data_IF_182015046818
#
_entry.id   IF_182015046818
#
_cell.length_a   1.000
_cell.length_b   1.000
_cell.length_c   1.000
_cell.angle_alpha   90.00
_cell.angle_beta   90.00
_cell.angle_gamma   90.00
#
_symmetry.space_group_name_H-M   'P 1'
#
loop_
_entity.id
_entity.type
_entity.pdbx_description
1 polymer ?
#
# COMPACT_ATOMS: atom_id res chain seq x y z
N UNK A 1 -13.44 5.43 82.81
CA UNK A 1 -12.66 7.15 81.99
C UNK A 1 -13.64 7.82 81.22
N UNK A 2 -14.79 7.93 81.03
CA UNK A 2 -14.97 9.60 81.12
C UNK A 2 -14.75 10.14 79.79
N UNK A 3 -15.69 10.82 78.93
CA UNK A 3 -16.92 11.09 79.19
C UNK A 3 -16.58 12.73 78.28
N UNK A 4 -17.62 13.15 77.40
CA UNK A 4 -17.92 14.56 76.62
C UNK A 4 -17.14 15.26 76.09
N UNK A 5 -17.95 15.27 75.23
CA UNK A 5 -19.26 16.02 73.99
C UNK A 5 -18.66 17.57 74.92
N UNK A 6 -18.43 18.64 73.69
CA UNK A 6 -18.73 19.15 73.00
C UNK A 6 -18.33 20.70 71.91
N UNK A 7 -19.09 20.87 70.87
CA UNK A 7 -19.15 22.22 70.34
C UNK A 7 -19.75 23.55 71.11
N UNK A 8 -19.32 24.86 70.62
CA UNK A 8 -20.34 25.59 70.34
C UNK A 8 -19.77 26.63 69.54
N UNK A 9 -20.73 27.31 68.85
CA UNK A 9 -20.62 28.76 67.70
C UNK A 9 -20.33 30.04 68.19
N UNK A 10 -19.19 30.47 67.22
CA UNK A 10 -19.89 31.93 67.10
C UNK A 10 -19.61 32.91 67.71
N UNK A 11 -18.32 34.21 67.75
CA UNK A 11 -19.06 35.40 66.88
C UNK A 11 -17.61 35.94 66.60
N UNK A 12 -17.84 36.62 65.42
CA UNK A 12 -18.30 38.23 65.23
C UNK A 12 -16.81 39.47 65.27
N UNK A 13 -16.69 39.81 63.74
CA UNK A 13 -16.03 40.76 63.48
C UNK A 13 -15.06 41.76 63.58
N UNK A 14 -13.83 42.32 62.81
CA UNK A 14 -13.43 43.66 62.86
C UNK A 14 -13.02 43.54 61.17
N UNK A 15 -13.32 44.52 60.63
CA UNK A 15 -12.84 45.41 59.69
C UNK A 15 -11.14 45.62 58.87
N UNK A 16 -11.21 45.49 57.82
CA UNK A 16 -10.30 46.55 56.87
C UNK A 16 -9.99 46.50 56.13
N UNK A 17 -10.62 47.28 54.87
CA UNK A 17 -10.14 47.46 53.72
C UNK A 17 -10.07 47.08 51.95
N UNK A 18 -11.01 47.80 51.65
CA UNK A 18 -11.10 47.73 50.17
C UNK A 18 -9.82 48.01 48.99
N UNK A 19 -9.14 47.23 48.18
CA UNK A 19 -8.45 48.15 47.23
C UNK A 19 -8.78 47.39 45.85
N UNK A 20 -9.48 47.52 44.70
CA UNK A 20 -9.61 47.26 43.66
C UNK A 20 -7.98 47.32 43.04
N UNK A 21 -7.87 46.10 42.02
CA UNK A 21 -7.19 46.67 40.69
C UNK A 21 -7.79 45.78 39.28
N UNK A 22 -7.21 46.88 38.43
CA UNK A 22 -7.77 46.89 37.04
C UNK A 22 -7.49 45.25 36.06
N UNK A 23 -8.33 45.10 35.19
CA UNK A 23 -8.17 44.31 34.27
C UNK A 23 -7.10 44.89 33.22
N UNK A 24 -6.61 43.90 32.72
CA UNK A 24 -5.72 44.22 31.32
C UNK A 24 -5.84 43.48 30.09
N UNK A 25 -6.12 44.32 28.93
CA UNK A 25 -6.25 43.85 28.19
C UNK A 25 -5.18 43.06 27.21
N UNK A 26 -5.17 42.17 26.29
CA UNK A 26 -3.88 41.61 25.63
C UNK A 26 -3.93 42.49 24.49
N UNK A 27 -2.74 42.93 24.75
CA UNK A 27 -2.27 43.55 23.31
C UNK A 27 -2.02 43.36 21.72
N UNK A 28 -2.92 43.50 20.83
CA UNK A 28 -2.76 42.84 19.26
C UNK A 28 -1.56 43.34 18.69
N UNK A 29 -0.63 41.74 18.53
CA UNK A 29 0.97 42.15 18.34
C UNK A 29 0.46 42.00 16.36
N UNK A 30 1.08 43.41 15.68
CA UNK A 30 1.10 43.23 14.36
C UNK A 30 2.02 42.30 13.68
N UNK A 31 1.46 41.15 12.59
CA UNK A 31 2.32 40.54 12.13
C UNK A 31 3.83 41.15 10.90
N UNK A 32 4.96 41.02 11.45
CA UNK A 32 5.81 41.59 10.81
C UNK A 32 5.98 40.88 9.04
N UNK A 33 6.27 42.08 7.55
CA UNK A 33 6.28 41.41 6.72
C UNK A 33 7.25 40.45 6.40
N UNK A 34 8.19 40.37 7.11
CA UNK A 34 9.07 39.33 7.29
C UNK A 34 8.55 38.13 7.48
N UNK A 35 7.89 37.73 8.38
CA UNK A 35 7.57 36.40 8.27
C UNK A 35 6.40 35.98 6.90
N UNK A 36 5.74 36.64 6.66
CA UNK A 36 4.69 37.00 5.56
C UNK A 36 5.70 36.34 4.34
N UNK A 37 6.71 36.87 4.18
CA UNK A 37 7.75 36.58 2.80
C UNK A 37 7.95 34.92 3.08
N UNK A 38 8.38 34.65 4.34
CA UNK A 38 8.99 33.65 4.68
C UNK A 38 8.35 32.90 4.47
N UNK A 39 6.54 32.32 5.11
CA UNK A 39 5.75 31.94 4.56
C UNK A 39 5.28 31.70 3.29
N UNK A 40 5.29 32.61 2.38
CA UNK A 40 5.47 32.89 0.96
C UNK A 40 6.32 31.30 0.26
N UNK A 41 7.63 32.44 0.61
CA UNK A 41 8.68 31.18 0.29
C UNK A 41 8.65 30.10 0.58
N UNK A 42 8.16 29.65 2.03
CA UNK A 42 7.93 28.07 2.54
C UNK A 42 6.74 27.27 1.60
N UNK A 43 5.91 28.01 1.16
CA UNK A 43 4.77 27.54 0.47
C UNK A 43 5.04 27.44 -0.98
N UNK A 44 5.92 27.89 -1.34
CA UNK A 44 6.29 27.91 -2.98
C UNK A 44 7.16 27.17 -2.80
N UNK A 45 8.16 26.93 -1.77
CA UNK A 45 9.19 25.93 -1.77
C UNK A 45 8.07 24.37 -1.46
N UNK A 46 7.04 24.18 -0.79
CA UNK A 46 6.37 23.01 -0.77
C UNK A 46 5.73 22.74 -2.08
N UNK A 47 4.96 23.58 -2.95
CA UNK A 47 4.81 23.29 -4.18
C UNK A 47 5.49 22.95 -5.03
N UNK A 48 6.66 23.28 -5.23
CA UNK A 48 7.56 23.04 -6.01
C UNK A 48 8.44 21.55 -5.83
N UNK A 49 7.86 21.25 -4.56
CA UNK A 49 8.92 19.79 -4.23
C UNK A 49 7.90 18.47 -3.96
N UNK A 50 6.06 18.89 -4.44
CA UNK A 50 5.19 18.15 -4.43
C UNK A 50 4.82 17.38 -5.92
N UNK A 51 6.18 17.42 -6.40
CA UNK A 51 6.19 16.70 -8.37
C UNK A 51 6.45 15.24 -7.39
N UNK A 52 5.97 14.47 -7.81
CA UNK A 52 5.83 12.75 -8.16
C UNK A 52 7.56 12.90 -9.33
N UNK A 53 8.51 12.25 -8.38
CA UNK A 53 9.78 12.05 -8.97
C UNK A 53 9.90 11.26 -10.76
N UNK A 54 9.56 12.59 -11.67
CA UNK A 54 9.36 11.94 -12.70
C UNK A 54 10.55 11.65 -13.80
N UNK A 55 11.70 12.71 -13.21
CA UNK A 55 12.90 12.12 -13.24
C UNK A 55 13.80 11.03 -13.28
N UNK A 56 13.07 10.16 -12.12
CA UNK A 56 13.95 8.92 -12.25
C UNK A 56 13.01 7.88 -13.30
N UNK A 57 11.85 8.17 -13.77
CA UNK A 57 10.98 7.25 -14.92
C UNK A 57 11.72 8.08 -16.14
N UNK A 58 11.73 8.88 -16.58
CA UNK A 58 11.96 9.54 -17.64
C UNK A 58 13.70 9.52 -17.77
N UNK A 59 14.17 8.92 -17.00
CA UNK A 59 15.92 8.85 -16.63
C UNK A 59 16.12 7.18 -17.61
N UNK A 60 14.89 6.64 -17.41
CA UNK A 60 14.49 4.98 -18.08
C UNK A 60 13.78 4.81 -19.11
N UNK A 61 13.16 6.08 -19.43
CA UNK A 61 12.61 6.23 -21.20
C UNK A 61 12.85 6.61 -22.41
N UNK A 62 14.29 7.24 -21.66
CA UNK A 62 15.13 7.84 -22.62
C UNK A 62 16.05 7.81 -23.52
N UNK A 63 16.06 6.31 -23.55
CA UNK A 63 17.19 5.10 -24.53
C UNK A 63 16.25 5.09 -25.67
N UNK A 64 14.46 4.79 -26.29
CA UNK A 64 14.33 4.63 -27.35
C UNK A 64 12.79 5.03 -28.06
N UNK A 65 12.96 7.05 -27.82
CA UNK A 65 12.15 7.43 -28.63
C UNK A 65 12.75 8.23 -29.63
N UNK A 66 13.10 7.91 -30.46
CA UNK A 66 13.44 8.70 -31.84
C UNK A 66 12.70 7.65 -33.09
N UNK A 67 11.72 7.90 -33.84
CA UNK A 67 10.85 7.51 -35.30
C UNK A 67 9.67 6.45 -34.95
N UNK A 68 8.23 7.63 -34.89
CA UNK A 68 7.53 6.93 -35.85
C UNK A 68 5.94 8.07 -35.19
N UNK A 69 5.72 9.20 -35.83
CA UNK A 69 4.55 10.14 -35.79
C UNK A 69 4.51 10.79 -37.47
N UNK A 70 3.40 10.63 -38.26
CA UNK A 70 3.03 11.13 -38.90
C UNK A 70 1.26 10.94 -39.68
N UNK A 71 0.70 11.80 -39.22
CA UNK A 71 -0.52 12.16 -40.13
C UNK A 71 -1.68 11.24 -40.14
N UNK A 72 -2.84 11.46 -39.95
CA UNK A 72 -4.36 13.23 -39.62
C UNK A 72 -5.31 12.78 -39.94
N UNK A 73 -6.32 13.34 -39.59
CA UNK A 73 -7.53 13.56 -39.92
C UNK A 73 -8.62 13.11 -38.61
N UNK A 74 -9.19 14.07 -38.67
CA UNK A 74 -10.66 14.10 -37.56
C UNK A 74 -11.77 13.98 -38.67
N UNK A 75 -12.58 12.89 -38.10
CA UNK A 75 -13.96 13.03 -38.42
C UNK A 75 -14.68 12.62 -36.90
N UNK A 76 -16.09 13.41 -36.69
CA UNK A 76 -16.89 13.53 -35.61
C UNK A 76 -17.72 12.54 -35.03
N UNK A 77 -17.13 12.16 -33.85
CA UNK A 77 -17.56 10.93 -32.76
C UNK A 77 -19.30 11.11 -32.68
N UNK A 78 -19.64 9.93 -33.06
CA UNK A 78 -21.47 9.81 -32.75
C UNK A 78 -21.21 9.70 -31.24
N UNK A 79 -22.35 10.94 -30.72
CA UNK A 79 -22.43 10.50 -29.02
C UNK A 79 -23.51 8.90 -28.74
N UNK A 80 -22.16 8.62 -27.80
CA UNK A 80 -22.17 7.40 -27.50
C UNK A 80 -23.34 7.07 -26.23
N UNK A 81 -24.23 5.72 -26.30
CA UNK A 81 -25.17 5.71 -25.73
C UNK A 81 -24.46 5.63 -24.13
N UNK A 82 -25.52 5.79 -23.16
CA UNK A 82 -25.21 5.90 -21.55
C UNK A 82 -24.95 4.63 -21.21
N UNK A 83 -23.61 3.97 -21.00
CA UNK A 83 -23.73 2.49 -20.90
C UNK A 83 -23.58 2.42 -19.31
N UNK A 84 -24.32 1.49 -18.74
CA UNK A 84 -24.83 1.78 -17.14
C UNK A 84 -23.55 0.02 -16.71
N UNK A 85 -22.44 0.89 -16.45
CA UNK A 85 -21.51 -0.86 -16.25
C UNK A 85 -22.34 -0.64 -14.62
N UNK A 86 -21.99 -2.13 -14.50
CA UNK A 86 -22.50 -3.06 -13.03
C UNK A 86 -21.09 -2.97 -12.33
N UNK A 87 -21.18 -2.70 -10.67
CA UNK A 87 -20.18 -2.80 -10.10
C UNK A 87 -19.51 -3.79 -9.83
N UNK A 88 -18.57 -4.15 -10.29
CA UNK A 88 -18.02 -5.55 -9.86
C UNK A 88 -17.15 -6.13 -8.57
N UNK A 89 -17.86 -7.21 -8.27
CA UNK A 89 -17.46 -7.83 -6.61
C UNK A 89 -16.53 -9.04 -6.77
N UNK A 90 -16.02 -9.46 -7.82
CA UNK A 90 -15.33 -10.56 -7.90
C UNK A 90 -13.79 -10.33 -7.49
N UNK A 91 -12.99 -10.47 -7.32
CA UNK A 91 -11.59 -9.94 -7.43
C UNK A 91 -10.39 -10.45 -6.55
N UNK A 92 -9.61 -11.12 -7.78
CA UNK A 92 -7.93 -11.51 -6.98
C UNK A 92 -7.00 -10.03 -6.94
N UNK A 93 -6.50 -9.57 -6.02
CA UNK A 93 -5.77 -8.32 -5.96
C UNK A 93 -4.31 -9.49 -6.03
N UNK A 94 -3.27 -9.77 -6.39
CA UNK A 94 -1.95 -10.13 -6.09
C UNK A 94 -1.32 -9.63 -5.94
N UNK A 95 -0.76 -9.40 -4.59
CA UNK A 95 0.35 -8.71 -3.56
C UNK A 95 1.18 -8.99 -4.07
N UNK A 96 2.07 -7.65 -4.90
CA UNK A 96 3.48 -7.84 -4.69
C UNK A 96 4.16 -7.08 -3.22
N UNK A 97 5.20 -7.64 -2.67
CA UNK A 97 5.98 -7.02 -1.98
C UNK A 97 6.53 -5.38 -2.20
N UNK A 98 6.02 -4.49 -0.72
CA UNK A 98 6.29 -3.42 -0.78
C UNK A 98 6.33 -2.13 -1.83
N UNK A 99 5.21 -2.42 -2.80
CA UNK A 99 4.49 -1.68 -3.98
C UNK A 99 3.41 -0.97 -3.64
N UNK A 100 3.21 -0.77 -1.84
CA UNK A 100 2.22 -0.17 -1.20
C UNK A 100 0.92 -0.88 -1.62
N UNK A 101 1.37 -2.43 -1.28
CA UNK A 101 0.16 -3.17 -1.39
C UNK A 101 -0.71 -3.23 -0.38
N UNK A 102 -0.27 -3.12 0.80
CA UNK A 102 -1.49 -3.14 1.86
C UNK A 102 -2.37 -1.76 1.54
N UNK A 103 -2.33 -0.35 1.53
CA UNK A 103 -3.26 0.24 0.86
C UNK A 103 -3.92 -0.15 -0.10
N UNK A 104 -4.02 -0.69 -1.11
CA UNK A 104 -4.56 -1.31 -2.07
C UNK A 104 -5.53 -2.20 -1.58
N UNK A 105 -4.66 -3.46 -1.06
CA UNK A 105 -5.51 -4.11 -0.19
C UNK A 105 -6.81 -3.70 1.04
N UNK A 106 -6.44 -2.23 1.25
CA UNK A 106 -7.44 -1.98 2.44
C UNK A 106 -8.52 -1.50 1.69
N UNK A 107 -8.54 -1.01 0.15
CA UNK A 107 -9.42 -0.56 -0.30
C UNK A 107 -10.06 -1.86 -0.60
N UNK A 108 -10.15 -2.91 -0.98
CA UNK A 108 -10.51 -3.90 -1.53
C UNK A 108 -11.44 -4.43 -0.46
N UNK A 109 -10.86 -5.18 0.86
CA UNK A 109 -11.10 -5.50 2.14
C UNK A 109 -11.81 -4.47 2.61
N UNK A 110 -12.28 -3.09 2.65
CA UNK A 110 -13.44 -1.91 3.38
C UNK A 110 -14.44 -2.71 2.41
N UNK A 111 -14.61 -2.65 0.50
CA UNK A 111 -15.33 -2.55 -0.83
C UNK A 111 -16.26 -4.26 0.30
N UNK A 112 -15.64 -5.36 -0.07
CA UNK A 112 -16.36 -6.66 0.66
C UNK A 112 -16.44 -6.18 1.95
N UNK A 113 -15.69 -6.28 2.94
CA UNK A 113 -16.51 -5.74 4.19
C UNK A 113 -17.72 -5.16 4.52
N UNK A 114 -17.93 -3.72 4.07
CA UNK A 114 -19.02 -2.97 3.35
C UNK A 114 -20.26 -3.76 3.09
N UNK A 115 -20.05 -4.80 2.07
CA UNK A 115 -20.98 -5.33 0.96
C UNK A 115 -21.02 -6.86 1.60
N UNK A 116 -20.44 -7.55 2.37
CA UNK A 116 -20.60 -8.57 3.14
C UNK A 116 -20.21 -9.77 2.10
N UNK A 117 -19.28 -9.42 1.58
CA UNK A 117 -18.70 -10.26 0.33
C UNK A 117 -17.50 -11.20 0.95
N UNK A 118 -17.28 -12.46 0.03
CA UNK A 118 -16.54 -13.96 0.86
C UNK A 118 -15.41 -13.66 0.54
N UNK A 119 -14.02 -13.48 1.39
CA UNK A 119 -12.89 -13.51 1.32
C UNK A 119 -12.41 -14.70 1.77
N UNK A 120 -11.30 -15.32 0.48
CA UNK A 120 -10.19 -16.28 0.60
C UNK A 120 -9.17 -15.73 1.83
N UNK A 121 -9.36 -16.22 2.64
CA UNK A 121 -8.29 -15.61 4.42
C UNK A 121 -7.48 -16.88 4.75
N UNK A 122 -6.41 -16.36 5.37
CA UNK A 122 -4.96 -17.48 5.68
C UNK A 122 -6.03 -18.01 6.76
N UNK A 123 -5.99 -19.47 7.14
CA UNK A 123 -6.82 -20.31 7.52
C UNK A 123 -5.99 -20.40 9.17
N UNK A 124 -5.06 -18.97 9.62
CA UNK A 124 -4.25 -19.03 10.93
C UNK A 124 -4.19 -17.53 11.13
N UNK A 125 -5.10 -17.08 10.18
CA UNK A 125 -4.69 -15.65 10.78
C UNK A 125 -3.13 -14.96 10.13
N UNK A 126 -2.83 -14.14 9.95
CA UNK A 126 -1.63 -13.57 9.51
C UNK A 126 -1.83 -12.88 7.98
N UNK A 127 -0.52 -12.62 7.59
CA UNK A 127 -0.49 -11.56 6.23
C UNK A 127 -0.51 -12.90 5.08
N UNK A 128 -0.13 -14.23 4.83
CA UNK A 128 0.46 -14.85 3.88
C UNK A 128 -0.70 -16.11 4.02
N UNK A 129 -1.10 -16.12 2.56
CA UNK A 129 -1.43 -17.81 2.01
C UNK A 129 -0.43 -18.56 1.09
N UNK A 130 0.28 -19.76 1.85
CA UNK A 130 1.47 -19.56 1.38
C UNK A 130 2.62 -19.07 1.43
N UNK A 131 3.67 -18.83 -0.11
CA UNK A 131 4.50 -18.29 -0.20
C UNK A 131 5.86 -18.82 1.07
N UNK A 132 6.65 -19.53 0.13
CA UNK A 132 7.54 -19.15 -1.37
C UNK A 132 6.50 -20.40 -2.39
N UNK A 133 5.72 -21.21 -1.70
CA UNK A 133 4.94 -22.21 -3.02
C UNK A 133 3.63 -21.64 -3.57
N UNK A 134 3.99 -21.68 -4.76
CA UNK A 134 2.32 -20.84 -5.82
C UNK A 134 1.08 -21.30 -4.99
N UNK A 135 0.37 -20.30 -4.97
CA UNK A 135 -0.90 -20.34 -4.27
C UNK A 135 -1.49 -21.95 -5.08
N UNK A 136 -2.74 -22.71 -3.84
CA UNK A 136 -3.15 -23.19 -4.13
C UNK A 136 -4.33 -23.91 -3.12
N UNK A 137 -5.53 -24.28 -3.40
CA UNK A 137 -7.24 -24.41 -2.34
C UNK A 137 -6.58 -25.28 -1.57
N UNK A 138 -5.91 -26.42 -1.13
CA UNK A 138 -5.49 -27.01 -0.70
C UNK A 138 -5.02 -25.83 0.68
N UNK A 139 -4.22 -24.92 0.68
CA UNK A 139 -3.73 -23.78 1.51
C UNK A 139 -5.11 -23.04 2.34
N UNK A 140 -6.56 -23.01 1.79
CA UNK A 140 -7.32 -22.35 2.69
C UNK A 140 -8.70 -23.14 3.06
N UNK A 141 -9.59 -23.03 3.51
CA UNK A 141 -10.53 -23.85 3.55
C UNK A 141 -11.71 -23.93 2.08
N UNK A 142 -12.00 -25.13 1.93
CA UNK A 142 -12.73 -25.14 1.00
C UNK A 142 -14.63 -24.55 1.19
N UNK A 143 -14.55 -23.61 0.79
CA UNK A 143 -16.22 -22.85 0.90
C UNK A 143 -17.26 -23.26 0.24
N UNK A 144 -16.53 -24.26 -1.16
CA UNK A 144 -17.49 -24.76 -2.07
C UNK A 144 -18.29 -26.20 -1.39
N UNK A 145 -17.99 -26.49 -0.83
CA UNK A 145 -18.45 -28.01 0.17
C UNK A 145 -19.79 -27.06 0.96
N UNK A 146 -19.91 -25.93 1.18
CA UNK A 146 -21.45 -25.38 1.90
C UNK A 146 -22.04 -24.35 1.07
N UNK A 147 -22.00 -24.56 -0.33
CA UNK A 147 -23.06 -23.64 -1.55
C UNK A 147 -22.30 -22.14 -1.04
N UNK A 148 -20.86 -21.91 -1.03
CA UNK A 148 -20.25 -20.83 -0.22
C UNK A 148 -19.11 -20.61 -1.62
N UNK A 149 -19.56 -19.39 -2.63
CA UNK A 149 -18.34 -18.37 -3.82
C UNK A 149 -17.56 -17.74 -2.59
N UNK A 150 -16.06 -17.70 -3.26
CA UNK A 150 -15.45 -16.32 -3.10
C UNK A 150 -15.71 -14.90 -3.83
N UNK A 151 -15.14 -14.20 -3.42
CA UNK A 151 -15.42 -13.03 -3.88
C UNK A 151 -13.97 -12.17 -4.13
N UNK A 152 -13.56 -12.26 -2.80
CA UNK A 152 -12.42 -11.47 -2.99
C UNK A 152 -10.71 -12.36 -2.54
N UNK A 153 -9.47 -12.23 -2.86
CA UNK A 153 -8.43 -12.88 -2.31
C UNK A 153 -7.24 -11.50 -2.46
N UNK A 154 -6.95 -11.13 -1.81
CA UNK A 154 -5.89 -9.93 -1.19
C UNK A 154 -4.62 -10.37 -0.16
N UNK A 155 -4.42 -11.20 0.16
CA UNK A 155 -3.36 -11.59 0.94
C UNK A 155 -2.50 -11.97 0.38
N UNK A 156 -1.60 -12.19 0.87
CA UNK A 156 0.24 -12.19 0.36
C UNK A 156 0.10 -13.84 -0.26
N UNK A 157 0.25 -13.57 -1.66
CA UNK A 157 -0.20 -15.45 -2.12
C UNK A 157 1.56 -15.46 -3.28
N UNK A 158 1.83 -16.34 -3.87
CA UNK A 158 3.07 -16.67 -4.61
C UNK A 158 1.80 -16.60 -5.65
N UNK A 159 1.73 -16.15 -7.20
CA UNK A 159 0.51 -16.26 -8.40
C UNK A 159 0.37 -17.78 -8.84
N UNK A 160 -0.37 -18.53 -8.83
CA UNK A 160 -0.92 -19.79 -9.71
C UNK A 160 -1.85 -19.52 -10.68
N UNK A 161 -2.02 -18.99 -11.73
CA UNK A 161 -2.90 -18.08 -12.45
C UNK A 161 -4.17 -19.90 -12.23
N UNK A 162 -3.70 -20.50 -12.72
CA UNK A 162 -5.11 -21.68 -13.08
C UNK A 162 -5.49 -22.21 -11.72
N UNK A 163 -4.74 -22.11 -10.94
CA UNK A 163 -5.37 -22.68 -9.55
C UNK A 163 -6.42 -21.35 -8.83
N UNK A 164 -5.48 -20.30 -8.93
CA UNK A 164 -6.39 -18.88 -8.68
C UNK A 164 -7.69 -18.83 -9.66
N UNK A 165 -7.95 -18.85 -10.77
CA UNK A 165 -8.93 -18.58 -11.48
C UNK A 165 -10.32 -19.93 -11.33
N UNK A 166 -9.96 -20.90 -10.91
CA UNK A 166 -10.11 -22.56 -10.82
C UNK A 166 -11.52 -22.23 -9.89
N UNK A 167 -11.67 -21.56 -8.70
CA UNK A 167 -12.62 -21.42 -7.80
C UNK A 167 -13.31 -20.32 -7.76
N UNK A 168 -12.72 -18.97 -8.35
CA UNK A 168 -13.31 -17.69 -8.41
C UNK A 168 -14.62 -18.04 -9.57
N UNK A 169 -15.26 -16.57 -9.46
CA UNK A 169 -16.63 -16.37 -10.36
C UNK A 169 -16.17 -16.01 -12.20
N UNK A 170 -16.66 -16.69 -12.49
CA UNK A 170 -16.32 -16.76 -14.36
C UNK A 170 -15.99 -14.88 -14.59
N UNK A 171 -16.53 -13.93 -13.81
CA UNK A 171 -16.34 -12.09 -13.57
C UNK A 171 -15.31 -12.14 -13.17
N UNK A 172 -14.75 -12.84 -12.58
CA UNK A 172 -13.19 -12.19 -11.38
C UNK A 172 -12.74 -11.01 -12.12
N UNK A 173 -12.01 -10.39 -11.69
CA UNK A 173 -11.02 -9.36 -11.97
C UNK A 173 -9.45 -10.04 -11.49
N UNK A 174 -8.79 -9.75 -12.18
CA UNK A 174 -6.78 -9.63 -11.57
C UNK A 174 -6.51 -8.22 -12.07
N UNK A 175 -5.61 -8.12 -10.73
CA UNK A 175 -5.78 -6.68 -10.33
C UNK A 175 -4.12 -7.27 -9.79
N UNK A 176 -2.86 -6.54 -9.98
CA UNK A 176 -1.63 -6.41 -9.26
C UNK A 176 -1.16 -5.35 -9.28
N UNK A 177 0.00 -4.52 -8.96
CA UNK A 177 0.55 -3.56 -8.46
C UNK A 177 2.35 -4.17 -8.55
N UNK A 178 2.74 -3.23 -9.56
CA UNK A 178 4.18 -3.01 -9.35
C UNK A 178 4.96 -1.63 -9.22
N UNK A 179 6.16 -1.62 -9.06
CA UNK A 179 6.87 -0.49 -8.27
C UNK A 179 8.62 -0.20 -8.92
N UNK A 180 9.06 0.38 -9.09
CA UNK A 180 10.40 0.77 -9.46
C UNK A 180 11.31 -0.44 -8.63
N UNK A 181 12.07 -1.32 -9.33
CA UNK A 181 12.65 -2.41 -8.88
C UNK A 181 13.65 -2.10 -8.06
N UNK A 182 14.44 -0.51 -7.99
CA UNK A 182 15.83 -0.55 -7.04
C UNK A 182 14.81 0.15 -6.14
N UNK A 183 13.94 1.13 -5.75
CA UNK A 183 13.81 1.70 -4.48
C UNK A 183 12.66 0.41 -3.62
N UNK A 184 12.25 -0.10 -4.67
CA UNK A 184 11.31 -1.48 -4.16
C UNK A 184 12.57 -2.49 -3.23
N UNK A 185 13.71 -2.63 -3.55
CA UNK A 185 14.65 -3.42 -3.16
C UNK A 185 15.26 -2.29 -2.37
N UNK A 186 15.48 -1.20 -2.35
CA UNK A 186 15.71 -0.87 -0.97
C UNK A 186 14.78 -0.86 0.28
N UNK A 187 13.59 -0.82 0.08
CA UNK A 187 12.53 -1.03 1.00
C UNK A 187 12.58 -2.20 1.48
N UNK A 188 12.97 -3.17 0.73
CA UNK A 188 12.73 -4.56 1.50
C UNK A 188 14.37 -4.88 2.09
N UNK A 189 15.38 -4.53 1.83
CA UNK A 189 16.42 -4.53 2.20
C UNK A 189 16.59 -3.86 3.92
N UNK A 190 15.85 -2.80 3.62
CA UNK A 190 15.73 -1.95 5.25
C UNK A 190 14.67 -2.53 6.45
N UNK A 191 13.54 -3.10 6.07
CA UNK A 191 12.38 -3.97 6.25
C UNK A 191 12.80 -4.61 6.78
N UNK A 192 13.34 -5.75 5.88
CA UNK A 192 14.08 -7.31 6.50
C UNK A 192 15.15 -7.40 7.31
N UNK A 193 15.85 -6.13 7.46
CA UNK A 193 17.22 -6.22 7.36
C UNK A 193 17.83 -7.09 6.65
N UNK A 194 17.86 -7.11 5.66
CA UNK A 194 18.72 -7.83 4.80
C UNK A 194 20.25 -7.43 4.67
N UNK A 195 20.87 -6.51 5.42
CA UNK A 195 22.04 -7.00 5.90
C UNK A 195 22.90 -7.82 6.30
N UNK A 196 21.87 -8.42 7.42
CA UNK A 196 22.00 -9.30 8.18
C UNK A 196 22.27 -10.51 7.67
N UNK A 197 21.67 -11.28 6.46
CA UNK A 197 21.17 -12.32 5.26
C UNK A 197 22.07 -12.53 4.49
N UNK A 198 22.28 -10.69 3.58
CA UNK A 198 23.63 -10.87 3.19
C UNK A 198 24.95 -10.50 3.54
N UNK A 199 25.41 -10.40 4.58
CA UNK A 199 25.84 -10.15 5.43
C UNK A 199 26.85 -8.70 4.53
N UNK A 200 26.33 -8.03 4.69
CA UNK A 200 26.48 -6.77 3.96
C UNK A 200 25.80 -5.58 3.75
N UNK A 201 26.77 -4.44 3.70
CA UNK A 201 25.78 -2.92 3.92
C UNK A 201 24.92 -2.71 2.77
N UNK A 202 24.12 -1.83 2.80
CA UNK A 202 23.37 -1.62 1.75
C UNK A 202 24.12 -0.70 0.64
N UNK A 203 24.93 0.71 1.32
CA UNK A 203 26.38 1.23 0.06
C UNK A 203 27.28 0.66 -0.47
N UNK A 204 27.46 -0.55 0.03
CA UNK A 204 28.70 -1.16 -0.35
C UNK A 204 27.81 -3.03 -1.40
N UNK A 205 26.91 -3.11 -1.34
CA UNK A 205 26.12 -4.12 -2.06
C UNK A 205 26.53 -4.79 -3.23
N UNK A 206 27.06 -5.58 -3.61
CA UNK A 206 27.42 -6.19 -4.50
C UNK A 206 29.29 -5.30 -4.92
N UNK A 207 29.63 -4.99 -4.35
CA UNK A 207 30.69 -4.11 -4.14
C UNK A 207 32.23 -5.17 -4.16
N UNK A 208 31.40 -6.44 -3.05
CA UNK A 208 33.17 -7.07 -2.97
C UNK A 208 32.10 -8.15 -3.68
N UNK A 209 33.76 -9.72 -3.96
CA UNK A 209 33.30 -10.47 -4.38
C UNK A 209 32.79 -11.63 -3.62
N UNK A 210 31.62 -12.26 -3.88
CA UNK A 210 30.92 -13.13 -3.43
C UNK A 210 30.90 -14.76 -3.74
N UNK A 211 30.58 -15.65 -2.99
CA UNK A 211 30.48 -17.08 -3.36
C UNK A 211 29.12 -17.02 -4.86
N UNK A 212 29.44 -17.92 -5.79
CA UNK A 212 28.50 -18.15 -6.69
C UNK A 212 26.62 -18.49 -5.69
N UNK A 213 25.99 -17.77 -6.49
CA UNK A 213 24.35 -17.70 -6.04
C UNK A 213 24.35 -17.19 -4.33
N UNK A 214 25.15 -16.56 -3.80
CA UNK A 214 24.45 -15.64 -2.40
C UNK A 214 24.10 -14.83 -2.96
N UNK A 215 24.28 -13.97 -3.79
CA UNK A 215 22.99 -13.23 -4.11
C UNK A 215 21.54 -14.00 -4.89
N UNK A 216 21.57 -15.15 -5.54
CA UNK A 216 20.43 -15.73 -5.85
C UNK A 216 19.53 -16.43 -4.28
N UNK A 217 20.37 -16.38 -3.32
CA UNK A 217 19.66 -16.86 -2.29
C UNK A 217 18.29 -16.18 -1.49
N UNK A 218 17.45 -16.47 -1.15
CA UNK A 218 16.51 -15.81 -0.90
C UNK A 218 15.99 -16.12 0.86
N UNK A 219 15.93 -14.76 1.46
CA UNK A 219 15.50 -14.87 2.90
C UNK A 219 14.60 -15.48 2.99
N UNK A 220 14.55 -16.99 3.81
CA UNK A 220 13.53 -17.96 4.22
C UNK A 220 12.85 -18.64 2.59
N UNK A 221 13.39 -17.94 2.15
CA UNK A 221 13.06 -18.71 0.47
C UNK A 221 11.78 -17.84 -0.24
N UNK A 222 11.63 -16.92 0.59
CA UNK A 222 10.81 -15.83 -0.02
C UNK A 222 11.11 -14.39 -0.46
N UNK A 223 12.33 -13.85 0.14
CA UNK A 223 12.83 -12.45 0.20
C UNK A 223 13.72 -12.40 -0.50
N UNK A 224 13.73 -11.47 -1.40
CA UNK A 224 15.28 -11.32 -2.31
C UNK A 224 15.19 -10.26 -3.03
N UNK A 225 16.37 -10.51 -4.39
CA UNK A 225 15.90 -9.88 -5.67
C UNK A 225 14.63 -10.49 -6.43
N UNK A 226 15.04 -9.65 -7.61
CA UNK A 226 13.48 -10.19 -8.79
C UNK A 226 12.32 -10.26 -7.81
N UNK A 227 11.84 -9.31 -6.64
CA UNK A 227 10.75 -10.15 -5.82
C UNK A 227 9.66 -10.02 -6.21
N UNK A 228 8.98 -8.92 -7.18
CA UNK A 228 7.96 -8.73 -8.08
C UNK A 228 7.51 -10.24 -9.07
N UNK A 229 8.50 -10.39 -9.76
CA UNK A 229 8.31 -11.43 -10.61
C UNK A 229 8.08 -12.86 -9.62
N UNK A 230 9.24 -12.80 -8.37
CA UNK A 230 8.98 -14.03 -7.48
C UNK A 230 7.26 -13.85 -7.04
N UNK A 231 6.85 -13.06 -6.54
CA UNK A 231 5.58 -13.11 -5.93
C UNK A 231 4.58 -13.48 -7.27
N UNK A 232 4.76 -12.59 -8.51
CA UNK A 232 4.02 -13.28 -9.53
C UNK A 232 3.74 -14.62 -10.29
N UNK A 233 4.93 -15.31 -9.53
CA UNK A 233 4.79 -16.83 -9.39
C UNK A 233 5.92 -17.63 -10.41
N UNK A 234 6.67 -16.10 -11.46
CA UNK A 234 8.10 -16.95 -12.00
C UNK A 234 9.27 -17.45 -11.28
N UNK A 235 9.54 -18.55 -11.41
CA UNK A 235 10.57 -19.60 -10.32
C UNK A 235 12.02 -18.75 -10.56
N UNK A 236 12.91 -18.84 -9.72
CA UNK A 236 13.58 -17.65 -9.82
C UNK A 236 15.00 -18.52 -10.34
N UNK A 237 14.96 -19.64 -10.86
CA UNK A 237 15.93 -20.35 -11.78
C UNK A 237 15.54 -19.44 -13.25
N UNK A 238 14.72 -18.95 -13.67
CA UNK A 238 14.63 -18.33 -14.98
C UNK A 238 14.84 -16.76 -14.94
N UNK A 239 15.37 -16.22 -14.18
CA UNK A 239 15.66 -14.57 -13.88
C UNK A 239 16.52 -13.95 -14.76
N UNK A 240 17.65 -15.41 -14.98
CA UNK A 240 18.85 -14.82 -15.75
C UNK A 240 18.63 -14.93 -17.41
N UNK A 241 17.37 -15.48 -17.41
CA UNK A 241 16.89 -15.54 -19.16
C UNK A 241 16.18 -14.64 -19.93
N UNK A 242 16.77 -13.98 -20.25
CA UNK A 242 15.93 -12.89 -20.48
C UNK A 242 14.58 -12.90 -20.96
N UNK A 243 14.63 -13.77 -22.43
CA UNK A 243 13.45 -14.53 -22.84
C UNK A 243 12.48 -15.27 -22.03
N UNK A 244 12.57 -15.62 -21.48
CA UNK A 244 11.65 -16.44 -20.75
C UNK A 244 11.60 -15.43 -19.42
N UNK A 245 11.94 -14.42 -19.14
CA UNK A 245 11.44 -13.29 -18.22
C UNK A 245 10.46 -12.88 -19.16
N UNK A 246 11.07 -12.15 -20.46
CA UNK A 246 9.96 -11.80 -21.46
C UNK A 246 8.33 -12.22 -21.57
N UNK A 247 8.84 -13.49 -22.10
CA UNK A 247 7.34 -14.56 -21.85
C UNK A 247 6.69 -14.89 -21.20
N UNK A 248 7.29 -14.64 -20.10
CA UNK A 248 6.67 -14.47 -18.19
C UNK A 248 5.85 -12.77 -18.26
N UNK A 249 6.45 -12.10 -18.51
CA UNK A 249 6.02 -10.57 -18.80
C UNK A 249 4.58 -10.19 -19.77
N UNK A 250 4.48 -11.05 -21.06
CA UNK A 250 3.84 -11.08 -21.90
C UNK A 250 2.17 -12.72 -21.31
N UNK A 251 2.82 -13.41 -20.65
CA UNK A 251 1.67 -13.89 -20.16
C UNK A 251 1.15 -13.31 -18.98
N UNK A 252 1.66 -12.96 -17.97
CA UNK A 252 1.23 -11.72 -16.97
C UNK A 252 0.60 -10.35 -17.44
N UNK A 253 0.80 -9.91 -18.62
CA UNK A 253 0.28 -9.16 -19.30
C UNK A 253 -1.73 -9.66 -19.94
N UNK A 254 -1.75 -10.40 -20.39
CA UNK A 254 -2.69 -11.35 -20.77
C UNK A 254 -3.71 -11.63 -20.09
N UNK A 255 -2.96 -11.95 -18.67
CA UNK A 255 -3.76 -12.46 -17.23
C UNK A 255 -4.32 -11.68 -16.16
N UNK A 256 -3.37 -10.53 -16.37
CA UNK A 256 -4.00 -9.35 -15.81
C UNK A 256 -4.86 -8.38 -16.17
N UNK A 257 -6.40 -8.23 -15.66
CA UNK A 257 -6.98 -6.73 -16.17
C UNK A 257 -6.37 -5.54 -16.27
N UNK A 258 -5.47 -5.52 -14.83
CA UNK A 258 -4.65 -3.79 -14.64
C UNK A 258 -3.44 -4.39 -13.85
N UNK A 259 -2.53 -4.07 -14.38
CA UNK A 259 -1.13 -3.93 -13.69
C UNK A 259 -0.92 -2.00 -12.86
N UNK A 260 -1.05 -1.82 -11.56
CA UNK A 260 -1.01 -0.76 -11.24
C UNK A 260 0.31 -0.34 -11.43
N UNK A 261 0.70 1.45 -11.14
CA UNK A 261 2.52 1.73 -10.65
C UNK A 261 2.26 2.48 -9.53
N UNK A 262 2.79 2.03 -8.91
CA UNK A 262 2.87 2.74 -7.20
C UNK A 262 3.32 4.06 -7.64
N UNK A 263 4.39 4.44 -8.66
CA UNK A 263 4.64 5.73 -8.54
C UNK A 263 3.78 6.59 -9.55
N UNK A 264 2.65 6.40 -9.87
CA UNK A 264 1.47 6.75 -10.84
C UNK A 264 0.34 5.95 -9.99
N UNK A 265 -0.04 6.28 -8.61
CA UNK A 265 -1.08 5.23 -7.77
C UNK A 265 -2.35 6.32 -8.19
N UNK A 266 -1.92 7.68 -8.40
CA UNK A 266 -3.32 8.20 -8.40
C UNK A 266 -3.97 7.77 -10.21
N UNK A 267 -3.64 7.65 -10.93
CA UNK A 267 -3.86 7.39 -12.07
C UNK A 267 -4.37 5.90 -12.05
N UNK A 268 -3.61 5.04 -11.84
CA UNK A 268 -3.64 3.30 -11.25
C UNK A 268 -4.94 3.70 -10.70
N UNK A 269 -5.47 4.23 -9.96
CA UNK A 269 -6.86 4.25 -8.62
C UNK A 269 -7.76 4.75 -9.55
N UNK A 270 -7.38 5.63 -10.24
CA UNK A 270 -8.73 6.10 -11.70
C UNK A 270 -9.02 5.18 -12.27
N UNK A 271 -7.78 4.36 -13.03
CA UNK A 271 -8.48 3.03 -13.68
C UNK A 271 -8.77 2.18 -13.02
N UNK A 272 -8.47 1.76 -11.93
CA UNK A 272 -9.33 0.78 -11.21
C UNK A 272 -10.77 0.96 -10.86
N UNK A 273 -10.93 2.33 -10.68
CA UNK A 273 -12.37 2.68 -9.94
C UNK A 273 -13.22 2.27 -11.51
N UNK A 274 -13.09 2.90 -12.91
CA UNK A 274 -13.33 2.65 -13.76
C UNK A 274 -13.54 1.11 -14.33
N UNK A 275 -12.21 0.34 -14.35
CA UNK A 275 -12.72 -1.30 -14.28
C UNK A 275 -13.44 -2.30 -13.62
N UNK A 276 -13.87 -1.23 -12.19
CA UNK A 276 -14.26 -2.11 -11.42
C UNK A 276 -16.12 -1.67 -11.21
N UNK A 277 -16.39 -0.46 -12.04
CA UNK A 277 -17.44 0.50 -11.93
C UNK A 277 -17.66 0.62 -10.78
N UNK A 278 -16.79 0.98 -9.87
CA UNK A 278 -17.00 1.79 -8.21
C UNK A 278 -17.11 2.95 -8.26
N UNK A 279 -17.26 3.32 -7.18
CA UNK A 279 -17.83 5.32 -6.91
C UNK A 279 -16.38 5.46 -5.67
N UNK A 280 -15.75 6.80 -6.62
CA UNK A 280 -14.62 7.24 -6.00
C UNK A 280 -14.45 7.39 -4.39
N UNK A 281 -15.51 7.19 -3.78
CA UNK A 281 -15.44 7.06 -2.29
C UNK A 281 -14.66 5.13 -1.57
N UNK A 282 -15.03 3.97 -2.91
CA UNK A 282 -14.66 3.08 -2.70
C UNK A 282 -13.32 2.99 -2.82
N UNK A 283 -12.54 3.78 -3.85
CA UNK A 283 -11.35 3.68 -3.84
C UNK A 283 -10.21 4.74 -2.99
N UNK A 284 -11.22 6.01 -2.29
CA UNK A 284 -9.84 6.19 -1.63
C UNK A 284 -8.92 5.71 -0.85
N UNK A 285 -7.93 5.89 -0.77
CA UNK A 285 -6.73 5.21 0.20
C UNK A 285 -5.76 6.49 1.20
N UNK A 286 -5.21 6.28 1.99
CA UNK A 286 -4.93 6.54 2.96
C UNK A 286 -3.45 5.62 2.47
N UNK A 287 -2.47 6.72 2.45
CA UNK A 287 -1.14 5.36 2.29
C UNK A 287 -0.33 5.54 3.71
N UNK A 288 -1.30 3.95 4.09
CA UNK A 288 -1.40 2.93 5.30
C UNK A 288 0.40 2.40 4.95
N UNK A 289 1.47 2.40 6.10
CA UNK A 289 2.22 1.47 6.02
C UNK A 289 3.28 2.41 5.73
N UNK A 290 3.65 3.81 5.24
CA UNK A 290 4.42 4.09 4.10
C UNK A 290 5.79 4.43 5.29
N UNK A 291 6.77 4.21 5.11
CA UNK A 291 7.80 4.65 5.37
C UNK A 291 8.14 6.30 5.51
N UNK A 292 8.77 6.70 6.72
CA UNK A 292 9.05 8.09 6.42
C UNK A 292 10.39 8.19 5.90
N UNK A 293 9.84 9.87 5.17
CA UNK A 293 11.11 10.22 4.64
C UNK A 293 12.64 9.64 5.03
N UNK A 294 12.72 10.53 6.05
CA UNK A 294 13.90 10.31 6.64
C UNK A 294 14.56 8.74 7.00
N UNK A 295 13.80 8.43 6.81
CA UNK A 295 14.41 6.71 6.52
C UNK A 295 14.77 6.43 5.17
N UNK A 296 14.56 6.86 4.34
CA UNK A 296 14.89 6.79 3.07
C UNK A 296 16.50 7.00 2.84
N UNK A 297 17.22 5.92 2.21
CA UNK A 297 18.59 6.04 1.88
C UNK A 297 18.57 6.32 0.03
N UNK A 298 19.53 7.29 0.48
CA UNK A 298 19.90 7.59 -0.88
C UNK A 298 20.79 6.81 -1.71
N UNK A 299 20.65 6.98 -3.14
CA UNK A 299 20.91 5.66 -4.18
C UNK A 299 22.58 6.73 -4.57
N UNK A 300 23.75 6.52 -4.80
CA UNK A 300 24.68 6.48 -5.07
C UNK A 300 24.54 5.93 -6.86
N UNK A 301 24.72 7.07 -7.87
CA UNK A 301 25.10 6.48 -9.54
C UNK A 301 25.52 4.86 -9.21
N UNK A 302 26.88 4.61 -8.50
CA UNK A 302 27.40 3.04 -8.59
C UNK A 302 26.39 2.18 -7.91
N UNK A 303 25.70 2.51 -6.94
CA UNK A 303 25.05 1.07 -6.15
C UNK A 303 23.89 1.20 -6.85
N UNK A 304 23.06 2.47 -7.86
CA UNK A 304 21.72 2.05 -8.39
C UNK A 304 22.05 1.22 -9.76
N UNK A 305 23.34 1.51 -10.74
CA UNK A 305 23.43 0.22 -11.36
C UNK A 305 23.91 -1.09 -11.10
N UNK A 306 24.05 -1.62 -9.94
CA UNK A 306 24.90 -2.70 -9.15
C UNK A 306 23.23 -3.49 -8.78
N UNK A 307 22.13 -2.44 -8.13
CA UNK A 307 20.99 -2.75 -8.02
C UNK A 307 19.82 -2.99 -9.00
N UNK A 308 20.08 -1.90 -9.93
CA UNK A 308 19.41 -2.35 -11.69
C UNK A 308 19.75 -3.49 -11.97
N UNK A 309 21.31 -4.07 -12.48
CA UNK A 309 21.70 -5.75 -12.70
C UNK A 309 21.39 -6.40 -12.01
N UNK A 310 20.90 -6.44 -10.53
CA UNK A 310 20.63 -7.67 -9.70
C UNK A 310 19.03 -7.84 -9.90
N UNK A 311 18.19 -6.47 -10.15
CA UNK A 311 16.51 -6.79 -10.58
C UNK A 311 16.49 -6.53 -11.66
N UNK A 312 17.17 -7.14 -12.81
CA UNK A 312 17.53 -6.90 -14.17
C UNK A 312 15.88 -7.32 -14.64
N UNK A 313 15.32 -8.54 -14.40
CA UNK A 313 14.01 -9.64 -14.51
C UNK A 313 12.85 -8.48 -14.52
N UNK A 314 13.20 -7.90 -12.96
CA UNK A 314 11.76 -7.18 -12.44
C UNK A 314 11.60 -6.01 -13.29
N UNK A 315 13.20 -5.38 -13.64
CA UNK A 315 13.46 -3.90 -14.82
C UNK A 315 12.42 -4.45 -15.86
N UNK A 316 12.53 -5.20 -16.35
CA UNK A 316 11.85 -5.82 -17.93
C UNK A 316 10.41 -5.78 -17.28
N UNK A 317 10.12 -6.28 -16.24
CA UNK A 317 8.27 -6.37 -15.72
C UNK A 317 8.10 -4.86 -15.20
N UNK A 318 8.72 -4.08 -15.14
CA UNK A 318 8.07 -2.81 -14.43
C UNK A 318 8.18 -1.90 -15.66
N UNK A 319 8.97 -1.90 -16.48
CA UNK A 319 9.01 -0.86 -17.74
C UNK A 319 8.27 -1.73 -18.73
N UNK A 320 7.40 -2.91 -19.32
CA UNK A 320 6.54 -3.11 -19.64
C UNK A 320 5.14 -2.36 -19.21
N UNK A 321 4.84 -2.62 -17.85
CA UNK A 321 3.77 -2.68 -16.91
C UNK A 321 3.63 -0.73 -17.45
N UNK A 322 4.69 -0.09 -17.26
CA UNK A 322 4.71 1.16 -17.05
C UNK A 322 4.73 1.80 -18.39
N UNK A 323 4.75 1.22 -19.83
CA UNK A 323 4.13 1.83 -21.30
C UNK A 323 3.11 0.91 -21.27
N UNK A 324 2.57 -0.06 -20.53
CA UNK A 324 1.03 -0.53 -20.37
C UNK A 324 0.77 0.44 -19.87
N UNK A 325 0.52 1.07 -18.96
CA UNK A 325 -0.31 2.36 -17.93
C UNK A 325 -0.67 3.22 -19.19
N UNK A 326 0.84 3.58 -19.72
CA UNK A 326 0.29 4.88 -20.32
C UNK A 326 -0.53 4.74 -21.61
N UNK A 327 -0.49 3.38 -22.38
CA UNK A 327 -1.47 3.08 -22.85
C UNK A 327 -2.81 3.15 -22.51
N UNK A 328 -3.21 2.45 -21.55
CA UNK A 328 -4.28 2.49 -20.36
C UNK A 328 -4.96 4.35 -20.40
N UNK A 329 -3.93 4.90 -20.20
CA UNK A 329 -4.03 6.46 -19.76
C UNK A 329 -4.86 7.65 -21.06
N UNK A 330 -4.06 6.86 -21.94
CA UNK A 330 -4.16 7.61 -23.47
C UNK A 330 -5.56 6.95 -24.14
N UNK A 331 -6.14 5.79 -23.64
CA UNK A 331 -7.15 4.77 -23.82
C UNK A 331 -8.43 5.60 -23.21
N UNK A 332 -8.10 5.81 -22.03
CA UNK A 332 -9.59 6.81 -21.03
C UNK A 332 -9.36 7.94 -21.36
N UNK A 333 -8.35 8.72 -22.27
CA UNK A 333 -8.43 10.08 -22.21
C UNK A 333 -7.26 10.97 -21.01
N UNK A 334 -6.37 11.58 -21.67
CA UNK A 334 -5.71 12.72 -20.86
C UNK A 334 -6.22 13.71 -19.76
N UNK A 335 -7.22 14.39 -20.76
CA UNK A 335 -7.64 15.69 -20.02
C UNK A 335 -8.75 15.34 -18.80
N UNK A 336 -9.61 13.84 -19.47
CA UNK A 336 -10.45 12.95 -18.32
C UNK A 336 -9.77 12.48 -17.25
N UNK A 337 -8.72 12.06 -17.32
CA UNK A 337 -7.73 11.39 -16.47
C UNK A 337 -7.59 12.44 -15.63
N UNK A 338 -7.04 13.69 -15.69
CA UNK A 338 -6.74 14.77 -15.40
C UNK A 338 -7.63 15.09 -14.08
N UNK A 339 -9.02 14.97 -14.84
CA UNK A 339 -10.09 15.66 -13.39
C UNK A 339 -10.26 14.85 -12.89
N UNK A 340 -10.31 13.30 -13.28
CA UNK A 340 -10.71 12.14 -12.81
C UNK A 340 -9.47 12.03 -11.33
N UNK A 341 -8.01 12.36 -11.68
CA UNK A 341 -6.92 12.34 -10.49
C UNK A 341 -7.75 13.64 -9.92
N UNK A 342 -7.88 15.02 -10.34
CA UNK A 342 -8.10 16.00 -9.04
C UNK A 342 -9.62 15.52 -8.09
N UNK A 343 -10.39 14.94 -9.00
CA UNK A 343 -11.64 14.12 -8.19
C UNK A 343 -11.22 13.71 -6.78
N UNK A 344 -10.51 12.71 -7.12
CA UNK A 344 -9.57 11.26 -6.41
C UNK A 344 -9.06 12.08 -5.14
N UNK A 345 -7.80 13.10 -5.41
CA UNK A 345 -7.35 13.78 -4.62
C UNK A 345 -8.39 14.39 -3.50
N UNK A 346 -9.25 15.36 -4.16
CA UNK A 346 -9.86 16.30 -3.54
C UNK A 346 -11.24 15.33 -2.00
N UNK A 347 -11.26 14.43 -3.30
CA UNK A 347 -11.88 13.09 -1.71
C UNK A 347 -11.71 12.66 -1.30
N UNK A 348 -9.58 12.47 -1.27
CA UNK A 348 -9.02 11.97 -0.43
C UNK A 348 -8.78 12.87 1.11
N UNK A 349 -8.66 14.28 0.06
CA UNK A 349 -8.07 15.45 0.87
C UNK A 349 -9.55 15.58 1.80
N UNK A 350 -10.45 15.67 2.09
CA UNK A 350 -11.80 15.57 2.45
C UNK A 350 -12.03 14.62 3.72
N UNK A 351 -11.89 13.12 3.16
CA UNK A 351 -11.76 12.44 3.83
C UNK A 351 -10.36 12.51 5.02
N UNK A 352 -9.39 12.95 4.64
CA UNK A 352 -8.17 12.76 5.45
C UNK A 352 -8.67 13.63 6.68
N UNK A 353 -9.19 14.74 6.04
CA UNK A 353 -9.34 16.14 7.04
C UNK A 353 -10.59 15.10 8.44
N UNK A 354 -11.55 15.02 7.56
CA UNK A 354 -12.67 14.23 8.65
C UNK A 354 -11.91 13.35 9.86
N UNK A 355 -11.17 12.54 9.14
CA UNK A 355 -10.67 11.36 9.73
C UNK A 355 -9.42 11.41 10.85
N UNK A 356 -8.23 11.83 10.12
CA UNK A 356 -7.28 12.05 10.99
C UNK A 356 -6.87 13.20 11.79
N UNK A 357 -6.68 12.85 13.21
CA UNK A 357 -6.02 14.08 14.12
C UNK A 357 -4.82 14.24 13.23
N UNK A 358 -3.72 13.24 13.46
CA UNK A 358 -2.59 13.71 12.90
C UNK A 358 -1.61 12.50 12.70
N UNK A 359 -0.50 12.45 12.02
CA UNK A 359 0.46 10.92 11.71
C UNK A 359 0.95 10.86 12.71
N UNK A 360 1.73 9.55 13.32
CA UNK A 360 2.64 8.99 14.30
C UNK A 360 3.11 7.59 13.83
N UNK A 361 4.51 7.43 14.75
CA UNK A 361 4.79 6.21 14.19
C UNK A 361 3.95 5.09 14.55
N UNK A 362 3.99 4.14 13.68
CA UNK A 362 3.23 2.75 13.83
C UNK A 362 3.36 2.17 15.18
N UNK A 363 4.73 2.32 15.67
CA UNK A 363 5.08 1.41 16.84
C UNK A 363 4.55 2.41 18.18
N UNK A 364 4.08 4.04 18.23
CA UNK A 364 3.07 4.59 18.91
C UNK A 364 1.85 4.21 19.11
N UNK A 365 1.26 4.04 17.92
CA UNK A 365 -0.50 3.74 17.75
C UNK A 365 -0.98 2.40 17.91
N UNK A 366 0.11 1.33 17.48
CA UNK A 366 -0.30 0.29 17.47
C UNK A 366 0.37 -0.31 18.92
N UNK A 367 -0.28 -1.28 19.09
CA UNK A 367 -0.09 -2.45 20.85
C UNK A 367 0.60 -2.99 19.66
N UNK A 368 2.03 -3.01 20.15
CA UNK A 368 3.39 -4.08 20.07
C UNK A 368 3.54 -5.02 20.64
N UNK A 369 2.69 -5.27 21.65
CA UNK A 369 2.35 -6.48 22.17
C UNK A 369 1.82 -7.91 21.50
N UNK A 370 0.99 -6.99 20.66
CA UNK A 370 -0.24 -7.38 19.67
C UNK A 370 0.04 -8.04 18.20
N UNK A 371 0.46 -6.58 18.01
CA UNK A 371 1.16 -6.33 16.10
C UNK A 371 2.32 -6.38 16.02
N UNK A 372 3.07 -6.80 15.43
CA UNK A 372 4.02 -6.03 14.65
C UNK A 372 4.52 -4.76 14.50
N UNK A 373 5.07 -3.59 14.92
CA UNK A 373 5.36 -2.28 14.59
C UNK A 373 6.72 -2.01 14.07
N UNK A 374 6.94 -1.18 13.24
CA UNK A 374 7.55 -0.68 12.15
C UNK A 374 8.03 1.06 12.89
N UNK A 375 9.31 1.27 13.70
CA UNK A 375 9.95 2.69 13.97
C UNK A 375 9.47 3.38 12.97
N UNK A 376 9.92 3.32 11.80
CA UNK A 376 10.13 3.79 10.72
C UNK A 376 9.06 3.89 10.04
N UNK A 377 7.95 3.26 10.32
CA UNK A 377 6.41 3.58 9.68
C UNK A 377 5.51 4.62 9.92
N UNK A 378 4.93 4.94 9.31
CA UNK A 378 3.90 6.26 9.86
C UNK A 378 2.36 5.30 9.81
N UNK A 379 1.57 5.94 10.67
CA UNK A 379 0.24 5.36 11.05
C UNK A 379 -0.65 6.32 11.46
N UNK A 380 -1.89 6.65 11.39
CA UNK A 380 -2.38 7.61 11.63
C UNK A 380 -3.54 7.57 12.92
N UNK A 381 -3.61 8.76 13.22
CA UNK A 381 -4.21 8.85 15.02
C UNK A 381 -5.79 9.48 14.64
N UNK A 382 -6.67 8.85 14.83
CA UNK A 382 -7.87 9.26 14.13
C UNK A 382 -8.28 10.47 14.99
N UNK A 383 -9.18 11.02 14.35
CA UNK A 383 -10.41 12.21 15.70
C UNK A 383 -11.27 11.38 16.40
N UNK A 384 -11.83 11.74 17.31
CA UNK A 384 -12.71 11.20 18.50
C UNK A 384 -13.98 10.97 17.83
N UNK A 385 -14.16 10.96 16.47
CA UNK A 385 -15.80 10.61 16.27
C UNK A 385 -15.67 9.61 15.53
N UNK A 386 -17.36 8.59 15.90
CA UNK A 386 -17.57 7.09 15.76
C UNK A 386 -17.88 7.66 13.96
N UNK A 387 -16.91 7.62 13.05
CA UNK A 387 -17.39 6.97 11.77
C UNK A 387 -16.89 5.38 11.52
N UNK A 388 -17.58 4.79 11.29
CA UNK A 388 -17.01 3.91 10.48
C UNK A 388 -16.18 3.54 9.40
N UNK A 389 -16.38 4.40 8.61
CA UNK A 389 -15.51 4.49 7.28
C UNK A 389 -13.71 5.16 7.74
N UNK A 390 -14.15 6.12 8.53
CA UNK A 390 -12.75 6.40 9.21
C UNK A 390 -11.74 4.92 9.93
N UNK A 391 -12.72 4.35 10.49
CA UNK A 391 -12.29 3.44 11.44
C UNK A 391 -11.51 2.51 10.16
N UNK A 392 -12.33 2.21 9.39
CA UNK A 392 -11.71 1.43 8.13
C UNK A 392 -10.93 2.09 7.30
N UNK A 393 -10.48 3.39 6.82
CA UNK A 393 -9.55 4.03 6.33
C UNK A 393 -8.31 3.96 6.96
N UNK A 394 -8.98 4.16 8.02
CA UNK A 394 -7.24 4.35 9.16
C UNK A 394 -6.91 2.76 9.90
N UNK A 395 -7.63 1.89 9.38
CA UNK A 395 -7.55 0.45 10.17
C UNK A 395 -5.81 -0.06 9.28
N UNK A 396 -4.92 -0.68 10.58
CA UNK A 396 -3.73 -1.37 9.86
C UNK A 396 -4.42 -2.87 8.95
N UNK A 397 -3.23 -3.30 8.08
CA UNK A 397 -3.98 -4.72 6.99
C UNK A 397 -4.11 -5.74 8.09
N UNK A 398 -3.38 -5.77 9.15
CA UNK A 398 -3.00 -6.86 10.44
C UNK A 398 -4.58 -6.66 10.97
N UNK A 399 -4.82 -5.72 11.83
CA UNK A 399 -6.21 -5.91 12.14
C UNK A 399 -7.72 -5.78 11.40
N UNK A 400 -7.19 -5.17 10.24
CA UNK A 400 -8.46 -5.38 8.83
C UNK A 400 -8.67 -6.86 8.46
N UNK A 401 -7.28 -8.09 8.63
CA UNK A 401 -7.43 -8.80 8.81
C UNK A 401 -8.06 -9.50 9.75
N UNK A 402 -7.54 -9.37 11.33
CA UNK A 402 -8.70 -10.10 12.12
C UNK A 402 -10.06 -9.92 12.29
N UNK A 403 -10.09 -8.41 11.77
CA UNK A 403 -11.89 -8.44 11.61
C UNK A 403 -12.61 -9.09 10.71
N UNK A 404 -11.78 -9.50 9.39
CA UNK A 404 -12.09 -10.43 8.65
C UNK A 404 -12.43 -11.71 8.83
N UNK A 405 -10.75 -12.52 9.29
CA UNK A 405 -11.22 -13.45 9.54
C UNK A 405 -12.62 -13.59 10.83
N UNK A 406 -12.64 -12.84 11.89
CA UNK A 406 -13.63 -12.88 12.83
C UNK A 406 -15.20 -12.54 12.00
N UNK A 407 -15.31 -11.92 10.84
CA UNK A 407 -16.64 -12.07 10.30
C UNK A 407 -16.84 -13.72 9.80
N UNK A 408 -15.47 -14.06 9.28
CA UNK A 408 -16.03 -15.31 8.22
C UNK A 408 -15.51 -16.43 9.34
N UNK A 409 -15.34 -16.88 10.11
CA UNK A 409 -15.18 -17.81 11.31
C UNK A 409 -15.43 -18.89 11.60
N UNK A 410 -16.77 -18.54 11.17
CA UNK A 410 -18.24 -19.66 11.41
C UNK A 410 -18.63 -20.19 10.17
N UNK A 411 -18.31 -19.31 9.09
CA UNK A 411 -18.93 -19.67 7.99
C UNK A 411 -18.37 -20.94 7.22
N UNK A 412 -17.07 -20.89 7.39
CA UNK A 412 -15.98 -22.09 7.41
C UNK A 412 -15.81 -23.16 8.40
N UNK A 413 -14.93 -24.79 7.80
CA UNK A 413 -14.70 -25.42 9.34
C UNK A 413 -13.04 -25.12 9.02
N UNK A 414 -12.72 -25.11 10.10
CA UNK A 414 -11.16 -24.87 10.42
C UNK A 414 -10.46 -25.94 9.28
N UNK A 415 -9.31 -25.55 8.29
CA UNK A 415 -9.17 -26.72 7.27
C UNK A 415 -8.11 -27.89 8.14
N UNK A 416 -7.60 -28.55 7.21
CA UNK A 416 -6.19 -29.72 7.61
C UNK A 416 -5.54 -28.28 7.83
N UNK A 417 -4.12 -28.59 8.54
CA UNK A 417 -2.94 -28.01 8.90
C UNK A 417 -2.02 -28.39 7.65
N UNK A 418 -1.89 -27.59 6.59
CA UNK A 418 -1.41 -27.52 5.19
C UNK A 418 0.18 -28.02 5.35
N UNK A 419 0.96 -28.69 4.87
CA UNK A 419 1.97 -28.93 5.11
C UNK A 419 2.77 -28.57 3.92
N UNK A 420 3.26 -27.28 4.35
CA UNK A 420 4.63 -26.81 3.58
C UNK A 420 5.94 -27.65 3.48
N UNK A 421 6.47 -27.54 2.20
CA UNK A 421 8.06 -28.06 2.19
C UNK A 421 8.63 -27.58 2.80
N UNK A 422 8.94 -26.12 2.52
CA UNK A 422 9.56 -25.25 3.39
C UNK A 422 9.04 -25.60 5.12
N UNK A 423 10.19 -25.62 5.77
CA UNK A 423 10.31 -26.29 7.35
C UNK A 423 10.11 -24.68 7.75
N UNK A 424 9.34 -24.25 8.20
CA UNK A 424 9.32 -22.83 8.99
C UNK A 424 10.08 -22.91 10.09
N UNK A 425 11.39 -22.66 10.33
CA UNK A 425 11.67 -21.99 11.76
C UNK A 425 11.51 -20.65 12.01
N UNK A 426 10.50 -20.50 12.39
CA UNK A 426 10.18 -19.29 13.33
C UNK A 426 11.20 -18.67 14.64
N UNK A 427 12.64 -18.56 14.05
CA UNK A 427 13.00 -17.88 15.56
C UNK A 427 12.58 -16.26 15.07
N UNK A 428 11.99 -15.92 16.40
CA UNK A 428 11.59 -14.33 16.54
C UNK A 428 12.12 -13.63 15.87
N UNK A 429 12.24 -13.34 14.62
CA UNK A 429 13.56 -11.96 14.16
C UNK A 429 11.92 -11.14 13.95
N UNK A 430 11.97 -10.46 14.77
CA UNK A 430 10.71 -9.41 14.39
C UNK A 430 11.53 -8.43 14.46
#
# INVERSE_FOLDING_TARGET
MEKGRRLPRNHVASNKGITEKRSVVPNQKSFSFVSAVFCAAFIVYIIQYEQPDIHSVRRILSDEAADLFSSSDEEPFPTSPTNSCSPRRNIVFLKTHKCASSSVQNIFNRYGYRRKLNFVLPPRGGSYIGHPEPFNWSMVPDATKFGIRYNILTHHCRLNYDEMRRKMSADVVFVTIVRSPVELFESLFSFYSLQMFYRERFDTLGKHAKPAGAYAARMGGKIGFNQMLFDLGMDEKGFENASLVHDYVLFLDSVFDLVMVRERMDESLVLLKDLLCWDTDDVVVFQLNARNKRYKRKLSPDLLQRLEKFNSADILLYRHFVRRLNARIAEFGHERMAEAVEELRNRTRMWYDVCVQKQDFQSKIINSKRYFTNKMVMAYVKKNQLNATCDDLTTSEPIFTEKLVDRQRYMFPKPKPYRSRYRYKMKRWH
#
